data_IF_761130413181
#
_entry.id   IF_761130413181
#
_cell.length_a   1.000
_cell.length_b   1.000
_cell.length_c   1.000
_cell.angle_alpha   90.00
_cell.angle_beta   90.00
_cell.angle_gamma   90.00
#
_symmetry.space_group_name_H-M   'P 1'
#
loop_
_entity.id
_entity.type
_entity.pdbx_description
1 polymer ?
#
# COMPACT_ATOMS: atom_id res chain seq x y z
N UNK A 1 1.78 -28.81 6.06
CA UNK A 1 0.48 -27.75 6.67
C UNK A 1 0.02 -27.35 5.37
N UNK A 2 -1.37 -27.20 5.71
CA UNK A 2 -2.58 -26.88 4.81
C UNK A 2 -1.84 -24.91 4.11
N UNK A 3 -1.78 -24.77 3.32
CA UNK A 3 -1.45 -22.89 2.93
C UNK A 3 -2.66 -22.72 2.94
N UNK A 4 -3.05 -21.32 3.52
CA UNK A 4 -4.16 -20.36 3.87
C UNK A 4 -4.00 -19.43 2.27
N UNK A 5 -5.27 -19.65 1.61
CA UNK A 5 -5.34 -19.15 0.74
C UNK A 5 -5.81 -17.58 1.04
N UNK A 6 -5.29 -16.11 0.46
CA UNK A 6 -5.40 -15.07 0.34
C UNK A 6 -5.95 -14.29 -0.65
N UNK A 7 -6.94 -13.76 -0.54
CA UNK A 7 -7.44 -12.66 -1.78
C UNK A 7 -7.25 -11.12 -1.50
N UNK A 8 -6.16 -10.72 -2.35
CA UNK A 8 -6.12 -9.29 -2.01
C UNK A 8 -6.13 -8.37 -3.51
N UNK A 9 -7.29 -7.25 -3.45
CA UNK A 9 -7.87 -6.77 -4.04
C UNK A 9 -7.32 -5.49 -4.42
N UNK A 10 -6.32 -4.62 -5.36
CA UNK A 10 -5.94 -3.78 -5.71
C UNK A 10 -4.38 -4.41 -5.99
N UNK A 11 -3.80 -3.74 -6.59
CA UNK A 11 -2.57 -3.37 -6.60
C UNK A 11 -1.60 -1.87 -6.73
N UNK A 12 -1.78 -1.09 -6.51
CA UNK A 12 -1.62 -0.06 -6.17
C UNK A 12 -0.60 -0.01 -4.73
N UNK A 13 0.36 0.80 -4.40
CA UNK A 13 1.47 1.00 -3.49
C UNK A 13 0.71 -0.20 -1.84
N UNK A 14 -0.29 -0.38 -1.64
CA UNK A 14 -0.63 -1.39 -0.46
C UNK A 14 -0.99 -2.30 -0.47
N UNK A 15 -1.62 -2.67 -1.94
CA UNK A 15 -2.03 -3.83 -2.46
C UNK A 15 -0.56 -4.74 -2.88
N UNK A 16 0.38 -4.11 -3.46
CA UNK A 16 1.19 -4.83 -3.95
C UNK A 16 2.16 -4.94 -2.82
N UNK A 17 2.41 -4.05 -1.56
CA UNK A 17 3.04 -4.77 -0.64
C UNK A 17 2.10 -5.63 0.41
N UNK A 18 1.15 -5.38 0.21
CA UNK A 18 0.15 -6.74 1.10
C UNK A 18 0.46 -8.20 0.43
N UNK A 19 0.76 -7.95 -0.67
CA UNK A 19 0.64 -9.09 -1.45
C UNK A 19 1.99 -9.94 -1.48
N UNK A 20 2.87 -8.70 -1.47
CA UNK A 20 4.55 -9.67 -1.42
C UNK A 20 4.56 -10.17 -0.11
N UNK A 21 4.03 -9.28 1.00
CA UNK A 21 4.55 -9.48 2.27
C UNK A 21 4.01 -11.00 3.10
N UNK A 22 2.28 -10.69 2.08
CA UNK A 22 1.87 -12.32 2.79
C UNK A 22 2.38 -13.67 1.36
N UNK A 23 2.87 -13.15 0.75
CA UNK A 23 3.59 -14.09 -0.30
C UNK A 23 5.39 -14.50 0.31
N UNK A 24 5.81 -13.24 1.31
CA UNK A 24 6.90 -14.05 2.15
C UNK A 24 6.56 -14.94 3.39
N UNK A 25 5.37 -14.42 3.86
CA UNK A 25 4.86 -15.21 4.91
C UNK A 25 4.68 -16.53 4.92
N UNK A 26 4.93 -17.25 3.32
CA UNK A 26 4.37 -18.61 2.54
C UNK A 26 2.79 -18.62 2.65
N UNK A 27 2.13 -17.71 2.73
CA UNK A 27 0.44 -17.94 2.17
C UNK A 27 0.72 -17.99 0.15
N UNK A 28 -0.58 -18.78 0.39
CA UNK A 28 -0.98 -18.25 -1.43
C UNK A 28 -1.69 -17.33 -1.22
N UNK A 29 -1.62 -16.50 -2.56
CA UNK A 29 -1.93 -15.16 -2.47
C UNK A 29 -2.54 -15.00 -3.74
N UNK A 30 -3.49 -14.29 -4.15
CA UNK A 30 -4.96 -14.42 -5.71
C UNK A 30 -4.48 -12.89 -5.57
N UNK A 31 -3.83 -11.83 -6.49
CA UNK A 31 -3.63 -10.38 -6.24
C UNK A 31 -4.50 -9.91 -7.52
N UNK A 32 -5.74 -9.32 -7.29
CA UNK A 32 -6.07 -8.21 -8.24
C UNK A 32 -5.43 -7.14 -8.77
N UNK A 33 -5.64 -6.79 -10.19
CA UNK A 33 -5.25 -5.86 -10.69
C UNK A 33 -6.39 -5.57 -12.20
N UNK A 34 -7.38 -4.20 -12.36
CA UNK A 34 -7.81 -3.76 -12.94
C UNK A 34 -7.27 -3.26 -13.95
N UNK A 35 -6.06 -3.09 -13.99
CA UNK A 35 -5.13 -2.67 -15.28
C UNK A 35 -4.17 -3.96 -15.50
N UNK A 36 -3.66 -3.65 -17.14
CA UNK A 36 -2.90 -4.58 -17.44
C UNK A 36 -1.64 -4.86 -16.64
N UNK A 37 -0.81 -3.65 -15.57
CA UNK A 37 0.07 -3.67 -14.72
C UNK A 37 0.09 -3.28 -13.59
N UNK A 38 0.33 -3.87 -12.32
CA UNK A 38 0.41 -2.66 -10.98
C UNK A 38 1.34 -1.12 -11.19
N UNK A 39 1.99 -1.30 -12.40
CA UNK A 39 2.68 -0.39 -12.42
C UNK A 39 2.33 1.38 -12.84
N UNK A 40 0.49 0.85 -13.52
CA UNK A 40 -0.44 1.74 -13.42
C UNK A 40 -1.02 2.09 -12.49
N UNK A 41 -1.12 1.56 -11.11
CA UNK A 41 -1.55 1.96 -9.81
C UNK A 41 -1.39 4.06 -9.61
N UNK A 42 -2.71 4.42 -9.51
CA UNK A 42 -2.73 5.83 -8.74
C UNK A 42 -1.93 6.33 -8.20
N UNK A 43 -0.83 5.18 -7.22
CA UNK A 43 0.02 6.04 -6.36
C UNK A 43 1.31 6.38 -6.95
N UNK A 44 1.26 6.10 -8.54
CA UNK A 44 2.40 6.85 -9.17
C UNK A 44 2.33 8.19 -9.15
N UNK A 45 1.10 9.15 -8.92
CA UNK A 45 1.25 9.90 -9.37
C UNK A 45 1.61 11.35 -7.75
N UNK A 46 2.07 10.19 -6.96
CA UNK A 46 2.23 10.89 -5.75
C UNK A 46 3.65 11.55 -5.60
N UNK A 47 3.85 13.00 -5.63
CA UNK A 47 4.90 13.32 -5.66
C UNK A 47 6.17 13.84 -4.43
N UNK A 48 5.32 14.08 -3.35
CA UNK A 48 5.71 14.99 -2.30
C UNK A 48 6.59 14.14 -1.28
N UNK A 49 6.70 13.27 -1.51
CA UNK A 49 6.97 12.41 0.27
C UNK A 49 5.95 11.29 0.59
N UNK A 50 6.75 10.40 1.90
CA UNK A 50 6.04 9.71 2.59
C UNK A 50 6.76 10.34 4.03
N UNK A 51 5.73 10.37 5.01
CA UNK A 51 6.17 10.75 6.59
C UNK A 51 5.98 9.45 7.34
N UNK A 52 7.27 9.86 8.21
CA UNK A 52 7.78 8.55 9.24
C UNK A 52 8.41 9.81 9.92
N UNK A 53 8.20 9.20 11.69
CA UNK A 53 8.61 9.64 12.71
C UNK A 53 10.04 9.28 13.08
N UNK A 54 10.56 9.52 12.50
CA UNK A 54 12.25 8.68 12.50
C UNK A 54 13.17 10.11 13.34
N UNK A 55 12.86 11.28 13.47
CA UNK A 55 13.09 12.53 14.29
C UNK A 55 14.58 12.17 14.18
N UNK A 56 15.16 12.62 12.61
CA UNK A 56 16.55 12.66 12.12
C UNK A 56 17.39 13.94 12.67
N UNK A 57 16.35 14.89 12.33
CA UNK A 57 16.75 15.86 12.53
C UNK A 57 16.94 16.53 14.55
N UNK A 58 16.36 15.41 14.79
CA UNK A 58 15.92 16.01 16.66
C UNK A 58 15.17 17.17 17.02
N UNK A 59 14.31 17.39 15.74
CA UNK A 59 13.51 18.22 16.01
C UNK A 59 11.97 18.18 16.49
N UNK A 60 11.95 17.49 17.86
CA UNK A 60 11.10 16.93 18.82
C UNK A 60 9.77 16.35 18.12
N UNK A 61 9.81 15.71 16.58
CA UNK A 61 9.28 14.40 16.71
C UNK A 61 9.02 13.26 16.88
N UNK A 62 8.10 12.85 16.82
CA UNK A 62 7.43 11.26 17.41
C UNK A 62 6.52 10.65 16.72
N UNK A 63 6.69 9.41 17.30
CA UNK A 63 4.99 8.75 17.13
C UNK A 63 3.82 9.39 17.21
N UNK A 64 3.08 9.59 18.33
CA UNK A 64 2.50 10.36 19.08
C UNK A 64 1.84 11.24 18.34
N UNK A 65 3.47 12.26 18.32
CA UNK A 65 3.34 14.02 16.99
C UNK A 65 2.59 13.64 15.71
N UNK A 66 3.31 12.46 14.74
CA UNK A 66 3.00 11.78 13.65
C UNK A 66 1.43 11.55 13.62
N UNK A 67 1.21 10.81 14.76
CA UNK A 67 -0.21 10.32 14.96
C UNK A 67 -1.27 12.01 15.27
N UNK A 68 -1.17 12.90 16.10
CA UNK A 68 -2.02 14.24 16.50
C UNK A 68 -2.07 14.74 14.87
N UNK A 69 -0.85 14.86 14.16
CA UNK A 69 -0.75 15.99 13.39
C UNK A 69 -1.37 15.11 12.19
N UNK A 70 -1.68 14.37 12.32
CA UNK A 70 -2.30 12.91 10.98
C UNK A 70 -4.24 13.07 11.34
N UNK A 71 -4.43 12.65 12.48
CA UNK A 71 -5.86 12.93 12.90
C UNK A 71 -6.28 14.11 13.03
N UNK A 72 -5.45 15.54 13.24
CA UNK A 72 -5.65 17.00 12.72
C UNK A 72 -5.94 17.23 11.79
N UNK A 73 -4.70 16.79 10.95
CA UNK A 73 -4.74 17.05 9.17
C UNK A 73 -6.53 16.40 8.63
N UNK A 74 -6.79 15.29 8.86
CA UNK A 74 -7.43 15.08 8.46
C UNK A 74 -9.42 15.40 9.49
N UNK A 75 -9.29 16.55 9.88
CA UNK A 75 -10.74 16.86 10.66
C UNK A 75 -11.00 15.77 11.13
N UNK A 76 -10.03 15.62 12.28
CA UNK A 76 -10.42 14.28 13.58
C UNK A 76 -11.64 13.19 12.87
N UNK A 77 -11.66 12.87 11.66
CA UNK A 77 -12.85 12.42 10.78
C UNK A 77 -12.17 10.62 11.27
N UNK A 78 -10.81 10.80 11.53
CA UNK A 78 -9.79 8.85 11.10
C UNK A 78 -10.14 8.58 12.31
N UNK A 79 -10.22 6.95 11.96
CA UNK A 79 -10.47 6.15 13.09
C UNK A 79 -9.19 6.21 13.68
N UNK A 80 -8.79 6.38 15.02
CA UNK A 80 -7.58 6.73 15.73
C UNK A 80 -6.58 5.75 16.13
N UNK A 81 -7.23 4.23 16.13
CA UNK A 81 -6.86 3.27 16.54
C UNK A 81 -5.68 3.21 15.58
N UNK A 82 -6.53 2.96 14.18
CA UNK A 82 -5.63 3.06 12.82
C UNK A 82 -4.68 3.73 12.64
N UNK A 83 -4.57 5.21 12.74
CA UNK A 83 -3.70 6.12 12.55
C UNK A 83 -2.44 6.20 13.48
N UNK A 84 -3.15 5.46 14.46
CA UNK A 84 -1.40 5.59 16.06
C UNK A 84 -0.79 4.34 15.39
N UNK A 85 -1.47 3.07 14.92
CA UNK A 85 -0.83 2.47 14.50
C UNK A 85 -0.06 2.61 12.92
N UNK A 86 -0.19 2.76 12.15
CA UNK A 86 0.14 3.60 11.30
C UNK A 86 1.75 4.53 11.70
N UNK A 87 1.75 5.38 12.45
CA UNK A 87 2.30 6.20 13.53
C UNK A 87 3.17 5.41 13.92
N UNK A 88 3.40 4.25 14.81
CA UNK A 88 4.13 3.16 15.18
C UNK A 88 4.58 2.29 14.38
N UNK A 89 4.38 2.51 13.24
CA UNK A 89 5.18 1.34 12.11
C UNK A 89 5.75 2.38 11.32
N UNK A 90 5.58 3.75 10.90
CA UNK A 90 6.19 4.45 10.34
C UNK A 90 7.74 4.44 9.76
N UNK A 91 8.37 3.78 10.31
CA UNK A 91 9.98 3.78 10.43
C UNK A 91 9.90 2.54 10.12
N UNK A 92 9.88 1.34 10.53
CA UNK A 92 9.73 0.43 9.78
C UNK A 92 9.20 0.27 8.49
N UNK A 93 8.44 1.01 7.78
CA UNK A 93 7.96 1.18 6.80
C UNK A 93 8.89 1.66 5.51
N UNK A 94 9.49 2.66 6.18
CA UNK A 94 10.58 3.46 5.47
C UNK A 94 11.61 2.94 5.16
N UNK A 95 12.32 1.79 6.30
CA UNK A 95 13.70 0.84 5.94
C UNK A 95 13.09 -0.07 5.61
N UNK A 96 11.63 -0.94 5.42
CA UNK A 96 11.32 -1.84 4.50
C UNK A 96 11.52 -1.08 2.67
N UNK A 97 10.88 -0.21 2.83
CA UNK A 97 11.19 0.64 1.45
C UNK A 97 12.76 0.73 0.77
N UNK A 98 13.09 1.02 1.51
CA UNK A 98 14.92 1.27 1.13
C UNK A 98 15.31 -0.47 1.04
N UNK A 99 15.27 -0.93 1.66
CA UNK A 99 15.31 -2.48 1.59
C UNK A 99 14.92 -3.37 0.16
N UNK A 100 13.74 -2.55 -0.34
CA UNK A 100 13.00 -3.14 -1.50
C UNK A 100 13.70 -2.25 -2.88
N UNK A 101 14.68 -1.24 -2.16
CA UNK A 101 15.56 -0.34 -3.68
C UNK A 101 15.13 0.79 -3.79
N UNK A 102 13.83 1.45 -2.91
CA UNK A 102 13.44 2.84 -3.14
C UNK A 102 14.85 3.89 -2.63
N UNK A 103 14.99 4.66 -3.75
CA UNK A 103 16.02 5.73 -4.11
C UNK A 103 15.91 7.24 -3.67
N UNK A 104 15.27 7.20 -2.15
CA UNK A 104 15.18 7.97 -1.42
C UNK A 104 16.52 9.12 -1.78
N UNK A 105 16.22 10.57 -1.21
CA UNK A 105 17.29 11.36 -1.59
C UNK A 105 18.13 11.14 -0.34
N UNK A 106 19.20 11.45 -0.38
CA UNK A 106 20.07 11.61 1.31
C UNK A 106 20.81 12.54 1.03
N UNK A 107 21.09 12.84 2.56
CA UNK A 107 22.20 14.07 3.32
C UNK A 107 23.74 13.65 2.84
N UNK A 108 24.76 14.72 2.84
CA UNK A 108 25.82 14.47 2.11
C UNK A 108 26.68 13.05 3.25
N UNK A 109 26.49 13.35 4.22
CA UNK A 109 26.81 11.99 5.37
C UNK A 109 26.14 10.55 4.82
N UNK A 110 25.53 10.29 3.77
CA UNK A 110 24.42 9.02 3.40
C UNK A 110 23.30 8.59 3.89
N UNK A 111 22.99 9.38 5.05
CA UNK A 111 21.99 9.06 6.02
C UNK A 111 20.49 9.52 4.80
N UNK A 112 19.21 9.33 4.96
CA UNK A 112 18.23 9.65 4.54
C UNK A 112 17.67 11.13 4.79
N UNK A 113 17.90 12.04 3.83
CA UNK A 113 17.34 13.53 3.65
C UNK A 113 15.50 13.16 3.93
N UNK A 114 15.61 14.19 4.68
CA UNK A 114 14.05 14.49 5.25
C UNK A 114 14.03 16.20 5.39
N UNK A 115 12.85 16.13 5.13
CA UNK A 115 12.15 17.82 5.21
C UNK A 115 10.64 17.85 5.73
N UNK A 116 10.66 19.46 6.28
CA UNK A 116 9.39 19.51 6.54
C UNK A 116 8.24 19.65 4.87
N UNK A 117 7.19 19.19 4.96
CA UNK A 117 6.18 19.16 4.34
C UNK A 117 4.73 19.07 4.39
N UNK A 118 4.06 20.09 3.54
CA UNK A 118 2.65 19.59 3.95
C UNK A 118 1.66 20.22 5.39
N UNK A 119 2.38 21.14 6.03
CA UNK A 119 2.33 21.55 7.05
C UNK A 119 2.56 21.60 8.27
N UNK A 120 3.42 20.66 7.91
CA UNK A 120 4.13 19.70 9.82
C UNK A 120 5.54 20.64 9.82
N UNK A 121 5.49 20.82 11.04
CA UNK A 121 6.05 21.66 11.70
C UNK A 121 7.43 21.05 11.96
N UNK A 122 7.68 19.74 11.81
CA UNK A 122 9.28 19.19 11.69
C UNK A 122 9.60 18.62 10.62
N UNK A 123 10.82 18.16 10.30
CA UNK A 123 11.50 17.16 8.77
C UNK A 123 11.06 15.73 9.29
N UNK A 124 10.14 15.09 8.42
CA UNK A 124 9.73 14.17 8.75
C UNK A 124 9.52 13.37 7.58
N UNK A 125 9.01 14.20 6.39
CA UNK A 125 8.83 13.83 5.30
C UNK A 125 10.21 13.09 3.99
N UNK A 126 10.20 11.97 3.94
CA UNK A 126 11.16 11.14 3.10
C UNK A 126 10.48 11.18 1.56
N UNK A 127 11.63 11.84 0.59
CA UNK A 127 11.04 11.71 -0.52
C UNK A 127 12.27 11.26 -1.28
N UNK A 128 11.74 11.08 -2.87
CA UNK A 128 12.58 10.74 -4.11
C UNK A 128 12.66 11.72 -5.14
N UNK A 129 12.80 13.30 -4.62
CA UNK A 129 12.99 14.18 -5.80
C UNK A 129 11.88 14.37 -6.52
N UNK A 130 10.82 14.46 -6.25
CA UNK A 130 9.41 14.42 -7.59
C UNK A 130 8.43 13.54 -8.43
N UNK A 131 8.96 11.87 -7.95
CA UNK A 131 9.13 10.68 -7.78
C UNK A 131 8.60 9.82 -6.72
N UNK A 132 8.70 10.05 -5.44
CA UNK A 132 8.20 9.70 -4.58
C UNK A 132 6.89 8.41 -4.81
N UNK A 133 6.32 8.26 -4.76
CA UNK A 133 5.03 7.95 -5.53
C UNK A 133 5.46 6.54 -6.02
N UNK A 134 6.31 7.19 -7.74
CA UNK A 134 6.29 6.26 -8.64
C UNK A 134 7.70 5.25 -8.07
N UNK A 135 8.37 5.64 -7.30
CA UNK A 135 9.93 4.51 -6.60
C UNK A 135 9.32 3.77 -5.94
N UNK A 136 8.50 4.47 -4.76
CA UNK A 136 7.59 3.37 -3.94
C UNK A 136 7.15 2.32 -4.75
N UNK A 137 6.24 2.29 -5.67
CA UNK A 137 5.07 1.72 -6.09
C UNK A 137 6.35 0.70 -7.20
N UNK A 138 7.33 0.58 -7.51
CA UNK A 138 8.18 0.36 -8.30
C UNK A 138 8.86 -0.68 -7.08
N UNK A 139 9.33 -0.14 -6.16
CA UNK A 139 9.63 -1.28 -4.93
C UNK A 139 8.75 -2.19 -4.91
N UNK A 140 7.82 -1.93 -4.30
CA UNK A 140 6.88 -2.79 -3.88
C UNK A 140 6.18 -3.37 -5.07
N UNK A 141 6.04 -3.57 -6.01
CA UNK A 141 6.47 -4.36 -7.40
C UNK A 141 7.38 -5.14 -7.73
N UNK A 142 8.61 -4.45 -7.67
CA UNK A 142 9.52 -5.69 -7.67
C UNK A 142 9.94 -6.38 -6.47
N UNK A 143 9.62 -6.15 -5.19
CA UNK A 143 9.00 -7.48 -3.99
C UNK A 143 8.07 -8.17 -4.62
N UNK A 144 6.66 -7.79 -4.92
CA UNK A 144 5.22 -8.70 -5.87
C UNK A 144 5.99 -9.71 -6.99
N UNK A 145 6.61 -9.28 -7.64
CA UNK A 145 6.82 -9.68 -8.86
C UNK A 145 8.01 -11.06 -8.40
N UNK A 146 8.78 -11.10 -7.60
CA UNK A 146 10.03 -11.59 -6.47
C UNK A 146 8.78 -13.30 -6.30
N UNK A 147 7.91 -12.84 -5.93
CA UNK A 147 6.96 -13.34 -5.19
C UNK A 147 5.96 -13.74 -6.10
N UNK A 148 5.51 -13.56 -7.33
CA UNK A 148 5.32 -14.23 -8.59
C UNK A 148 6.14 -14.98 -9.04
N UNK A 149 7.28 -14.78 -9.29
CA UNK A 149 8.14 -15.92 -9.99
C UNK A 149 8.73 -17.39 -8.85
N UNK A 150 8.28 -16.70 -7.33
CA UNK A 150 9.00 -17.90 -6.34
C UNK A 150 6.95 -19.10 -6.60
N UNK A 151 5.82 -18.31 -7.22
CA UNK A 151 4.88 -19.12 -6.97
C UNK A 151 3.92 -18.90 -6.06
N UNK A 152 4.66 -18.17 -4.69
CA UNK A 152 3.51 -17.38 -3.90
C UNK A 152 2.48 -16.74 -4.05
N UNK A 153 2.41 -15.85 -5.12
CA UNK A 153 1.70 -15.03 -5.32
C UNK A 153 0.94 -15.16 -6.96
N UNK A 154 -0.20 -15.69 -7.09
CA UNK A 154 -0.90 -15.16 -8.76
C UNK A 154 -1.22 -13.65 -8.93
N UNK A 155 -0.92 -13.48 -10.05
CA UNK A 155 -1.41 -12.09 -10.72
C UNK A 155 -2.14 -12.21 -11.57
N UNK A 156 -3.37 -11.41 -11.23
CA UNK A 156 -4.66 -11.68 -12.12
C UNK A 156 -4.53 -10.28 -12.79
N UNK A 157 -4.17 -10.13 -13.73
CA UNK A 157 -4.54 -8.41 -14.32
C UNK A 157 -5.96 -8.70 -15.37
N UNK A 158 -6.34 -6.79 -15.64
CA UNK A 158 -7.82 -7.16 -16.38
C UNK A 158 -8.99 -7.80 -15.57
N UNK A 159 -8.79 -7.53 -14.66
CA UNK A 159 -10.01 -8.33 -13.33
C UNK A 159 -10.73 -6.99 -12.55
N UNK A 160 -11.91 -6.92 -12.75
CA UNK A 160 -12.74 -5.89 -11.86
C UNK A 160 -13.48 -6.75 -10.82
N UNK A 161 -13.12 -6.54 -9.86
CA UNK A 161 -13.66 -7.18 -8.54
C UNK A 161 -15.62 -6.63 -8.87
N UNK A 162 -16.50 -7.27 -8.68
CA UNK A 162 -17.51 -7.21 -8.74
C UNK A 162 -18.34 -7.06 -7.30
N UNK A 163 -18.15 -8.63 -6.53
CA UNK A 163 -18.59 -8.90 -5.21
C UNK A 163 -17.90 -9.09 -4.28
N UNK A 164 -17.96 -9.02 -3.07
CA UNK A 164 -17.13 -9.99 -2.28
C UNK A 164 -18.09 -11.02 -1.47
N UNK A 165 -18.25 -12.24 -1.25
CA UNK A 165 -18.85 -13.66 -1.31
C UNK A 165 -18.55 -13.58 0.22
N UNK A 166 -20.03 -13.33 0.84
CA UNK A 166 -20.26 -13.47 2.46
C UNK A 166 -20.64 -14.64 2.82
N UNK A 167 -20.28 -15.53 3.33
CA UNK A 167 -20.90 -17.22 3.92
C UNK A 167 -20.57 -16.83 4.97
N UNK A 168 -21.51 -16.86 5.91
CA UNK A 168 -21.85 -17.19 7.49
C UNK A 168 -20.89 -15.89 7.60
N UNK A 169 -21.42 -15.03 7.39
CA UNK A 169 -20.80 -13.45 8.03
C UNK A 169 -19.38 -13.47 7.75
N UNK A 170 -18.75 -14.64 7.42
CA UNK A 170 -17.03 -14.26 6.66
C UNK A 170 -16.96 -14.11 5.14
N UNK A 171 -16.00 -13.44 4.71
CA UNK A 171 -15.74 -13.08 3.37
C UNK A 171 -14.59 -14.24 2.82
N UNK A 172 -15.51 -15.26 2.10
CA UNK A 172 -14.97 -16.62 1.53
C UNK A 172 -14.76 -16.35 0.03
N UNK A 173 -14.20 -15.32 -0.31
CA UNK A 173 -13.65 -15.31 -1.96
C UNK A 173 -14.58 -13.67 -2.43
N UNK A 174 -14.47 -13.79 -3.99
CA UNK A 174 -14.87 -12.47 -4.74
C UNK A 174 -15.13 -13.24 -5.43
N UNK A 175 -16.57 -12.40 -6.52
CA UNK A 175 -16.71 -12.54 -7.88
C UNK A 175 -16.10 -11.46 -8.80
N UNK A 176 -15.26 -11.83 -9.65
CA UNK A 176 -14.55 -10.71 -10.51
C UNK A 176 -14.59 -11.09 -12.01
N UNK A 177 -14.90 -10.07 -12.50
CA UNK A 177 -15.02 -9.82 -14.36
C UNK A 177 -13.35 -9.63 -14.89
N UNK A 178 -13.73 -10.69 -16.03
CA UNK A 178 -12.45 -10.52 -17.06
C UNK A 178 -12.61 -9.71 -17.96
N UNK A 179 -11.89 -8.83 -17.98
CA UNK A 179 -12.23 -7.72 -18.75
C UNK A 179 -11.47 -7.72 -20.18
N UNK A 180 -11.32 -9.15 -20.24
CA UNK A 180 -10.61 -9.85 -21.63
C UNK A 180 -12.08 -10.16 -22.48
N UNK A 181 -12.57 -11.13 -21.51
CA UNK A 181 -13.40 -12.20 -21.86
C UNK A 181 -14.76 -11.80 -21.81
N UNK A 182 -15.03 -10.94 -21.10
CA UNK A 182 -16.33 -10.64 -20.26
C UNK A 182 -16.84 -11.20 -19.43
N UNK A 183 -16.64 -12.70 -19.13
CA UNK A 183 -17.21 -13.71 -18.48
C UNK A 183 -16.90 -12.97 -16.45
N UNK A 184 -18.11 -13.67 -16.11
CA UNK A 184 -17.84 -13.50 -14.36
C UNK A 184 -17.12 -14.88 -13.76
N UNK A 185 -15.94 -14.70 -13.01
CA UNK A 185 -15.13 -15.63 -12.55
C UNK A 185 -15.45 -15.66 -10.78
N UNK A 186 -15.64 -16.72 -10.59
CA UNK A 186 -15.81 -17.18 -8.78
C UNK A 186 -14.18 -17.48 -8.41
N UNK A 187 -13.63 -16.79 -6.93
CA UNK A 187 -12.37 -17.17 -6.42
C UNK A 187 -12.62 -17.43 -5.42
N UNK A 188 -12.49 -18.70 -4.76
CA UNK A 188 -12.60 -18.99 -3.15
C UNK A 188 -11.27 -18.57 -2.50
N UNK A 189 -11.35 -18.22 -1.29
CA UNK A 189 -10.30 -17.57 -0.28
C UNK A 189 -10.69 -18.05 1.02
N UNK A 190 -9.63 -18.13 1.67
CA UNK A 190 -9.74 -18.30 3.56
C UNK A 190 -10.22 -16.68 3.87
N UNK A 191 -9.85 -15.76 3.50
CA UNK A 191 -9.63 -14.49 3.77
C UNK A 191 -9.62 -13.26 2.35
N UNK A 192 -10.19 -12.10 2.68
CA UNK A 192 -9.78 -11.30 1.74
C UNK A 192 -10.11 -9.80 1.87
N UNK A 193 -8.79 -9.18 1.57
CA UNK A 193 -8.12 -7.76 1.93
C UNK A 193 -8.54 -6.95 0.44
N UNK A 194 -9.32 -6.47 0.77
CA UNK A 194 -9.71 -4.97 -0.17
C UNK A 194 -9.25 -4.17 0.04
N UNK A 195 -8.50 -3.34 -0.85
CA UNK A 195 -7.94 -2.34 -1.37
C UNK A 195 -8.59 -1.11 -1.87
N UNK A 196 -9.90 -1.38 -2.54
CA UNK A 196 -10.79 -0.39 -3.52
C UNK A 196 -10.90 0.80 -2.88
N UNK A 197 -11.51 0.72 -1.32
CA UNK A 197 -11.96 2.21 -0.69
C UNK A 197 -10.77 2.74 -0.16
N UNK A 198 -9.63 2.50 -0.54
CA UNK A 198 -8.35 2.98 0.56
C UNK A 198 -7.41 4.37 -0.09
N UNK A 199 -7.98 4.05 -2.14
CA UNK A 199 -7.47 5.36 -2.71
C UNK A 199 -8.16 6.53 -2.63
N UNK A 200 -7.72 7.94 -2.82
CA UNK A 200 -8.50 8.90 -3.40
C UNK A 200 -9.42 8.98 -4.21
N UNK A 201 -8.76 7.99 -5.38
CA UNK A 201 -9.59 7.47 -6.92
C UNK A 201 -10.99 6.94 -6.79
N UNK A 202 -11.30 7.08 -5.27
CA UNK A 202 -13.03 6.18 -5.37
C UNK A 202 -13.45 7.31 -5.24
N UNK A 203 -12.69 8.34 -4.00
CA UNK A 203 -13.81 9.35 -3.63
C UNK A 203 -14.08 10.64 -4.66
N UNK A 204 -13.50 10.63 -5.67
CA UNK A 204 -13.29 11.69 -6.75
C UNK A 204 -14.59 11.29 -7.63
N UNK A 205 -15.06 10.44 -7.27
CA UNK A 205 -16.24 9.84 -8.86
C UNK A 205 -17.90 9.82 -8.00
N UNK A 206 -17.40 10.31 -6.64
CA UNK A 206 -18.99 10.53 -5.37
C UNK A 206 -18.99 12.01 -5.59
N UNK A 207 -18.35 13.12 -6.11
CA UNK A 207 -18.21 14.53 -6.40
C UNK A 207 -18.82 15.05 -7.20
N UNK A 208 -19.64 14.20 -8.44
CA UNK A 208 -20.23 14.96 -9.38
C UNK A 208 -21.93 14.77 -9.31
#
# INVERSE_FOLDING_TARGET
>A
KRRLDIIVVGTGLAGASAAASLGEMGFRVFNFCIQDSPRRAHSIAAQGGINAAKNYQNDGDSVYRLFYDTVKGGDYRAREANVYRLAEVSNAIIDQCVAQGVPFAREYGGTLDNRSFGGAQVSRTFYAKGQTGQQLLLGAYSALSRQVNVGTVKLFTRYEMQDVVIIDGRARGIIAKNLITGELERFAAHAVVCLLYTSDAADDRISV
#
